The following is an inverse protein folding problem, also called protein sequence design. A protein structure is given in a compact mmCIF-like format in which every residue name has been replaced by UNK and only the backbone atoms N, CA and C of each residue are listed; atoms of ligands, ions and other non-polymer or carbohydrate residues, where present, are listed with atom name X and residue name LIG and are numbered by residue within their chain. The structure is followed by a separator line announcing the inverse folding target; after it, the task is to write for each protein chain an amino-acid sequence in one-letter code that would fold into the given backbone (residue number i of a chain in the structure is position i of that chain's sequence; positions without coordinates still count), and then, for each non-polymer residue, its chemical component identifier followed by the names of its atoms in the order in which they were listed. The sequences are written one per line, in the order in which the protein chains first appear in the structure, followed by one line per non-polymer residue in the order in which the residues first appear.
data_IF_553092609507
#
_entry.id   IF_553092609507
#
_cell.length_a   1.000
_cell.length_b   1.000
_cell.length_c   1.000
_cell.angle_alpha   90.00
_cell.angle_beta   90.00
_cell.angle_gamma   90.00
#
_symmetry.space_group_name_H-M   'P 1'
#
loop_
_entity.id
_entity.type
_entity.pdbx_description
1 polymer ?
#
# COMPACT_ATOMS: atom_id res chain seq x y z
N UNK A 1 -0.56 12.73 -10.89
CA UNK A 1 0.68 13.13 -9.87
C UNK A 1 0.02 13.01 -8.35
N UNK A 2 0.83 12.11 -8.03
CA UNK A 2 0.48 11.33 -6.38
C UNK A 2 1.21 12.02 -5.72
N UNK A 3 0.78 13.16 -4.64
CA UNK A 3 1.50 13.83 -3.95
C UNK A 3 1.75 12.76 -2.46
N UNK A 4 2.94 12.92 -2.03
CA UNK A 4 3.26 12.26 -0.51
C UNK A 4 1.10 12.19 0.32
N UNK A 5 1.14 13.58 0.71
CA UNK A 5 -0.41 13.65 1.34
C UNK A 5 -1.19 12.20 1.03
N UNK A 6 -1.51 11.92 -0.54
CA UNK A 6 -2.42 10.94 -0.86
C UNK A 6 -2.01 9.35 -0.72
N UNK A 7 -1.00 9.07 -0.89
CA UNK A 7 -0.40 7.78 -0.05
C UNK A 7 -0.56 8.22 1.22
N UNK A 8 -0.21 9.01 2.44
CA UNK A 8 -0.32 8.81 3.73
C UNK A 8 -2.15 8.62 4.11
N UNK A 9 -2.84 9.36 3.25
CA UNK A 9 -4.15 8.81 3.26
C UNK A 9 -4.63 7.61 3.08
N UNK A 10 -4.14 7.72 1.69
CA UNK A 10 -4.46 5.57 1.47
C UNK A 10 -3.97 4.64 3.01
N UNK A 11 -2.34 5.43 3.51
CA UNK A 11 -2.20 4.71 4.60
C UNK A 11 -3.44 4.35 5.63
N UNK A 12 -3.73 5.89 6.00
CA UNK A 12 -4.97 6.02 6.80
C UNK A 12 -6.00 5.43 6.48
N UNK A 13 -6.74 4.97 5.54
CA UNK A 13 -7.50 4.00 5.01
C UNK A 13 -7.18 2.43 5.34
N UNK A 14 -6.08 2.14 5.03
CA UNK A 14 -5.60 0.92 5.06
C UNK A 14 -5.98 1.29 6.66
N UNK A 15 -5.10 1.68 7.55
CA UNK A 15 -5.48 1.28 9.12
C UNK A 15 -6.63 1.16 9.66
N UNK A 16 -7.99 2.17 9.19
CA UNK A 16 -9.19 1.96 9.57
C UNK A 16 -9.79 0.11 8.94
N UNK A 17 -9.08 0.14 7.82
CA UNK A 17 -9.50 -1.35 7.33
C UNK A 17 -9.02 -2.62 7.84
N UNK A 18 -7.65 -2.33 8.69
CA UNK A 18 -7.29 -2.94 9.75
C UNK A 18 -8.03 -3.22 10.84
N UNK A 19 -8.50 -2.23 11.35
CA UNK A 19 -9.36 -2.13 12.70
C UNK A 19 -10.76 -2.95 12.61
N UNK A 20 -11.19 -2.78 11.20
CA UNK A 20 -12.57 -3.23 10.90
C UNK A 20 -12.68 -4.91 11.06
N UNK A 21 -11.21 -5.42 10.03
CA UNK A 21 -11.22 -6.48 9.86
C UNK A 21 -10.51 -7.34 11.36
N UNK A 22 -9.88 -6.90 12.19
CA UNK A 22 -9.22 -7.56 13.46
C UNK A 22 -10.39 -7.70 14.23
N UNK A 23 -11.92 -7.38 14.09
CA UNK A 23 -13.16 -7.93 15.28
C UNK A 23 -13.19 -9.10 14.40
N UNK A 24 -12.72 -9.57 13.29
CA UNK A 24 -13.11 -11.20 12.79
C UNK A 24 -14.60 -11.58 12.94
N UNK A 25 -15.38 -10.58 12.46
CA UNK A 25 -16.81 -10.88 12.78
C UNK A 25 -17.58 -11.44 11.58
N UNK A 26 -16.57 -11.66 10.34
CA UNK A 26 -17.40 -12.15 9.14
C UNK A 26 -15.93 -13.58 8.25
N UNK A 27 -16.66 -14.34 8.45
CA UNK A 27 -15.47 -15.35 7.54
C UNK A 27 -14.68 -14.41 6.58
N UNK A 28 -13.37 -15.05 6.24
CA UNK A 28 -12.31 -14.36 5.51
C UNK A 28 -11.73 -12.90 6.10
N UNK A 29 -12.48 -12.77 7.57
CA UNK A 29 -11.76 -11.39 7.86
C UNK A 29 -10.09 -11.21 8.45
N UNK A 30 -9.87 -12.49 8.72
CA UNK A 30 -8.23 -12.82 9.01
C UNK A 30 -7.54 -12.78 7.75
N UNK A 31 -7.95 -13.10 6.84
CA UNK A 31 -7.08 -13.08 5.24
C UNK A 31 -7.17 -11.64 4.93
N UNK A 32 -8.16 -10.87 4.99
CA UNK A 32 -8.38 -9.55 4.47
C UNK A 32 -7.64 -8.95 5.50
N UNK A 33 -7.36 -8.97 6.72
CA UNK A 33 -6.54 -8.35 7.64
C UNK A 33 -5.22 -8.46 7.24
N UNK A 34 -4.67 -10.09 7.14
CA UNK A 34 -3.46 -10.29 6.79
C UNK A 34 -2.80 -9.36 5.31
N UNK A 35 -3.81 -9.46 4.32
CA UNK A 35 -3.75 -9.08 2.95
C UNK A 35 -3.85 -7.27 3.17
N UNK A 36 -4.24 -6.72 3.79
CA UNK A 36 -4.04 -5.02 4.36
C UNK A 36 -2.88 -4.94 4.78
N UNK A 37 -2.89 -5.88 5.52
CA UNK A 37 -1.48 -5.38 6.79
C UNK A 37 -0.06 -5.35 5.72
N UNK A 38 -0.25 -6.55 4.67
CA UNK A 38 0.98 -6.39 3.64
C UNK A 38 1.04 -5.28 2.90
N UNK A 39 -0.08 -5.22 2.31
CA UNK A 39 -0.40 -3.77 1.75
C UNK A 39 0.21 -2.53 2.53
N UNK A 40 -0.32 -2.42 3.47
CA UNK A 40 0.15 -1.24 4.87
C UNK A 40 1.89 -1.09 4.48
N UNK A 41 2.36 -2.23 5.17
CA UNK A 41 3.87 -2.50 5.27
C UNK A 41 4.20 -1.85 3.74
N UNK A 42 4.11 -2.47 2.97
CA UNK A 42 4.29 -2.10 1.59
C UNK A 42 4.28 -0.28 1.10
N UNK A 43 3.23 0.10 1.43
CA UNK A 43 3.16 1.56 0.92
C UNK A 43 3.90 2.42 2.03
N UNK A 44 4.06 1.65 3.60
CA UNK A 44 5.01 2.47 3.86
C UNK A 44 6.50 2.68 3.29
N UNK A 45 6.91 1.66 2.37
CA UNK A 45 8.42 1.70 1.34
C UNK A 45 8.32 2.41 0.51
N UNK A 46 7.04 2.51 0.48
CA UNK A 46 6.72 4.00 -1.01
C UNK A 46 6.81 5.17 -0.26
N UNK A 47 6.55 5.64 0.99
CA UNK A 47 6.56 6.49 1.36
C UNK A 47 7.58 6.93 1.66
N UNK A 48 8.59 6.18 2.54
CA UNK A 48 10.13 6.16 2.76
C UNK A 48 10.59 6.41 1.23
N UNK A 49 10.31 6.30 0.03
CA UNK A 49 10.64 6.18 -1.49
C UNK A 49 10.57 7.29 -1.44
N UNK A 50 9.65 8.36 -1.38
CA UNK A 50 9.25 9.50 -1.44
C UNK A 50 9.72 10.27 -0.95
N UNK A 51 10.10 10.65 0.30
CA UNK A 51 11.02 11.01 1.18
C UNK A 51 12.41 11.29 0.19
N UNK A 52 13.11 10.01 -0.32
CA UNK A 52 14.12 10.33 -1.32
C UNK A 52 14.28 11.11 -2.36
N UNK A 53 13.33 10.51 -2.89
CA UNK A 53 12.70 10.69 -4.93
C UNK A 53 11.71 11.92 -4.78
N UNK A 54 11.27 12.21 -3.83
CA UNK A 54 9.82 13.47 -3.91
C UNK A 54 8.72 12.56 -4.59
N UNK A 55 7.57 13.42 -4.92
CA UNK A 55 6.60 12.72 -5.51
C UNK A 55 6.49 12.06 -6.73
N UNK A 56 5.35 10.96 -6.96
CA UNK A 56 5.01 9.89 -8.29
C UNK A 56 4.21 10.32 -8.93
N UNK A 57 4.78 9.40 -10.33
CA UNK A 57 3.05 9.86 -11.67
C UNK A 57 2.36 8.77 -10.66
N UNK A 58 2.55 7.97 -10.72
CA UNK A 58 1.48 6.95 -10.35
C UNK A 58 1.49 5.34 -9.22
N UNK A 59 0.21 5.11 -8.07
CA UNK A 59 0.15 4.03 -7.38
C UNK A 59 -0.54 3.35 -8.01
N UNK A 60 -0.29 2.14 -8.00
CA UNK A 60 -1.73 1.08 -8.38
C UNK A 60 -1.28 -0.08 -7.02
N UNK A 61 -2.43 -0.72 -6.78
CA UNK A 61 -2.20 -2.25 -6.29
C UNK A 61 -2.03 -2.95 -6.79
N UNK A 62 -0.80 -3.71 -6.33
CA UNK A 62 -0.72 -5.45 -7.03
C UNK A 62 -0.79 -6.18 -6.14
N UNK A 63 -0.64 -7.38 -6.52
CA UNK A 63 -1.07 -8.91 -6.25
C UNK A 63 0.14 -9.62 -6.89
N UNK A 64 1.03 -9.92 -6.40
CA UNK A 64 2.48 -11.22 -6.73
C UNK A 64 1.89 -12.20 -6.09
N UNK A 65 1.56 -12.99 -6.52
CA UNK A 65 0.91 -14.63 -5.88
C UNK A 65 0.56 -14.59 -4.40
N UNK A 66 0.92 -14.96 -3.59
CA UNK A 66 0.61 -13.98 -1.98
C UNK A 66 0.88 -13.04 -1.27
N UNK A 67 1.60 -12.28 -1.89
CA UNK A 67 2.23 -10.92 -1.49
C UNK A 67 1.34 -10.00 -2.42
N UNK A 68 1.22 -9.04 -1.72
CA UNK A 68 0.52 -7.87 -1.87
C UNK A 68 1.08 -6.83 -1.55
N UNK A 69 0.93 -5.68 -2.29
CA UNK A 69 1.63 -4.39 -2.47
C UNK A 69 1.17 -3.39 -3.16
N UNK A 70 2.24 -2.62 -3.77
CA UNK A 70 1.94 -1.59 -4.57
C UNK A 70 3.12 -1.20 -6.06
N UNK A 71 2.47 -1.22 -6.82
CA UNK A 71 3.83 -0.67 -8.17
C UNK A 71 3.41 0.85 -8.29
N UNK A 72 4.54 1.24 -8.72
CA UNK A 72 5.24 2.61 -8.14
C UNK A 72 5.77 3.09 -10.06
N UNK A 73 5.42 3.95 -10.58
CA UNK A 73 6.17 5.22 -11.62
C UNK A 73 6.45 5.64 -10.77
N UNK A 74 7.75 6.25 -11.13
CA UNK A 74 8.42 7.09 -10.68
C UNK A 74 8.06 8.72 -11.89
N UNK A 75 8.58 9.60 -11.44
CA UNK A 75 8.64 10.98 -12.63
C UNK A 75 9.33 10.27 -13.47
N UNK A 76 10.30 9.47 -13.53
CA UNK A 76 11.45 9.15 -14.81
C UNK A 76 10.84 7.84 -15.26
N UNK A 77 9.34 7.72 -15.22
CA UNK A 77 9.05 6.49 -15.66
C UNK A 77 9.54 5.23 -15.34
N UNK A 78 10.32 5.08 -14.94
CA UNK A 78 10.38 3.58 -13.65
C UNK A 78 9.68 3.05 -13.05
N UNK A 79 9.18 2.24 -13.13
CA UNK A 79 8.55 1.32 -12.19
C UNK A 79 9.32 0.33 -11.47
N UNK A 80 8.82 -0.13 -10.31
CA UNK A 80 9.08 -0.59 -9.27
C UNK A 80 8.12 -1.36 -8.21
N UNK A 81 7.59 -2.12 -8.05
CA UNK A 81 6.82 -3.32 -7.32
C UNK A 81 7.35 -3.12 -5.87
N UNK A 82 6.79 -2.93 -4.94
CA UNK A 82 6.69 -3.31 -3.64
C UNK A 82 6.05 -4.21 -3.25
N UNK A 83 6.67 -5.35 -2.43
CA UNK A 83 5.59 -6.41 -2.34
C UNK A 83 5.66 -6.91 -1.12
N UNK A 84 4.68 -7.53 -0.06
CA UNK A 84 5.52 -8.08 0.93
C UNK A 84 4.49 -9.20 0.85
#
# INVERSE_FOLDING_TARGET
MVTKQVVEDVAKGLEVLMKKYKLNAVPGDKERYEATKKAHTALRKVILTMEIKGDIQTLSPIKNGKKFGWMVIDLENNSKNYCV
#
